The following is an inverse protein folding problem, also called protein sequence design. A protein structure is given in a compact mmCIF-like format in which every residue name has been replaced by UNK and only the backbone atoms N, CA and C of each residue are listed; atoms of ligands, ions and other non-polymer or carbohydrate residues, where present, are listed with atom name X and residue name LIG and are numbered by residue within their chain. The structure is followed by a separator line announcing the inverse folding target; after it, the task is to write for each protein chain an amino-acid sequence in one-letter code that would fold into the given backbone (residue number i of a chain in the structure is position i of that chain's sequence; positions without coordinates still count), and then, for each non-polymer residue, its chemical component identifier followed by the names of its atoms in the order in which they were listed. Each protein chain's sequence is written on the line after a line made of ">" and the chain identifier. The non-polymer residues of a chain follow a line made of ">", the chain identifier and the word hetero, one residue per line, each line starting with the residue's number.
data_IF_676773663904
#
_entry.id   IF_676773663904
#
_cell.length_a   1.000
_cell.length_b   1.000
_cell.length_c   1.000
_cell.angle_alpha   90.00
_cell.angle_beta   90.00
_cell.angle_gamma   90.00
#
_symmetry.space_group_name_H-M   'P 1'
#
loop_
_entity.id
_entity.type
_entity.pdbx_description
1 polymer ?
#
# COMPACT_ATOMS: atom_id res chain seq x y z
N UNK A 1 -11.43 1.04 0.00
CA UNK A 1 -11.52 -0.13 -0.67
C UNK A 1 -10.12 -1.01 0.01
N UNK A 2 -10.43 -2.35 0.13
CA UNK A 2 -8.96 -3.35 1.31
C UNK A 2 -8.53 -3.90 0.33
N UNK A 3 -7.00 -3.78 0.42
CA UNK A 3 -5.82 -4.82 -0.18
C UNK A 3 -5.91 -5.78 -0.47
N UNK A 4 -6.84 -7.03 0.48
CA UNK A 4 -7.07 -7.90 0.43
C UNK A 4 -7.91 -8.32 -0.99
N UNK A 5 -8.75 -7.53 -1.06
CA UNK A 5 -9.73 -7.51 -2.40
C UNK A 5 -9.20 -6.95 -3.74
N UNK A 6 -8.09 -6.46 -3.55
CA UNK A 6 -7.34 -5.92 -4.87
C UNK A 6 -6.16 -6.99 -5.06
N UNK A 7 -5.63 -7.51 -4.18
CA UNK A 7 -4.35 -8.64 -3.49
C UNK A 7 -4.36 -9.80 -5.09
N UNK A 8 -5.91 -10.21 -5.21
CA UNK A 8 -6.29 -11.76 -6.05
C UNK A 8 -6.22 -10.85 -7.73
N UNK A 9 -6.41 -9.43 -7.86
CA UNK A 9 -6.21 -8.95 -9.28
C UNK A 9 -5.06 -9.30 -10.08
N UNK A 10 -4.97 -9.96 -11.39
CA UNK A 10 -3.85 -9.72 -12.39
C UNK A 10 -3.34 -8.50 -12.50
N UNK A 11 -2.48 -8.19 -12.66
CA UNK A 11 -1.40 -6.88 -12.97
C UNK A 11 -1.88 -6.39 -13.79
N UNK A 12 -2.75 -6.47 -15.14
CA UNK A 12 -3.36 -5.37 -15.82
C UNK A 12 -4.80 -4.98 -15.52
N UNK A 13 -5.79 -5.70 -14.26
CA UNK A 13 -6.71 -5.11 -13.63
C UNK A 13 -6.39 -4.41 -12.55
N UNK A 14 -5.44 -5.07 -11.85
CA UNK A 14 -4.75 -4.45 -10.91
C UNK A 14 -4.25 -2.29 -11.27
N UNK A 15 -3.38 -2.52 -12.41
CA UNK A 15 -3.16 -0.80 -13.14
C UNK A 15 -4.10 -0.39 -12.90
N UNK A 16 -5.22 -0.99 -13.89
CA UNK A 16 -6.25 0.13 -14.52
C UNK A 16 -6.99 0.37 -13.36
N UNK A 17 -7.41 -0.71 -11.98
CA UNK A 17 -7.86 -0.16 -11.23
C UNK A 17 -7.11 1.28 -10.14
N UNK A 18 -5.36 0.97 -9.75
CA UNK A 18 -4.95 1.11 -8.83
C UNK A 18 -4.19 2.58 -9.39
N UNK A 19 -4.21 2.42 -10.58
CA UNK A 19 -2.70 3.60 -11.65
C UNK A 19 -1.72 2.68 -11.52
N UNK A 20 -1.27 2.10 -11.06
CA UNK A 20 0.18 1.61 -10.35
C UNK A 20 0.23 0.40 -10.66
N UNK A 21 1.28 -0.51 -11.37
CA UNK A 21 1.62 -1.92 -11.56
C UNK A 21 1.68 -2.68 -10.14
N UNK A 22 1.15 -3.92 -10.24
CA UNK A 22 1.46 -4.90 -8.70
C UNK A 22 2.76 -5.11 -8.57
N UNK A 23 3.74 -4.97 -9.09
CA UNK A 23 5.28 -5.22 -8.84
C UNK A 23 5.76 -3.68 -8.42
N UNK A 24 5.41 -2.26 -8.94
CA UNK A 24 5.65 -1.31 -8.00
C UNK A 24 5.08 -1.22 -7.35
N UNK A 25 3.66 -1.76 -6.44
CA UNK A 25 2.81 -0.76 -5.91
C UNK A 25 3.65 -1.71 -4.42
N UNK A 26 4.39 -3.07 -5.06
CA UNK A 26 4.82 -4.29 -3.55
C UNK A 26 6.28 -3.38 -3.53
N UNK A 27 6.85 -2.97 -4.48
CA UNK A 27 8.22 -2.07 -4.11
C UNK A 27 7.90 -0.96 -3.21
N UNK A 28 6.65 -0.06 -3.62
CA UNK A 28 6.49 1.15 -2.58
C UNK A 28 5.75 0.13 -0.71
N UNK A 29 5.12 -0.44 -1.02
CA UNK A 29 4.89 -0.83 0.31
C UNK A 29 5.77 -1.87 1.23
N UNK A 30 7.03 -2.31 0.00
CA UNK A 30 8.41 -2.37 1.02
C UNK A 30 9.40 -1.47 1.36
N UNK A 31 9.38 -0.49 0.89
CA UNK A 31 9.83 0.61 1.21
C UNK A 31 9.13 1.63 2.64
N UNK A 32 8.03 1.45 2.68
CA UNK A 32 7.11 2.36 3.47
C UNK A 32 6.96 1.41 4.75
N UNK A 33 7.09 0.21 4.65
CA UNK A 33 7.28 -1.26 5.89
C UNK A 33 8.61 -0.67 6.55
N UNK A 34 9.83 -0.63 5.65
CA UNK A 34 10.80 -0.72 6.04
C UNK A 34 10.84 0.86 6.90
N UNK A 35 11.03 1.93 5.92
CA UNK A 35 10.73 3.57 7.31
C UNK A 35 9.67 3.53 7.80
N UNK A 36 8.67 2.91 8.20
CA UNK A 36 7.21 3.21 9.38
C UNK A 36 8.61 2.08 10.53
N UNK A 37 9.23 0.90 10.30
CA UNK A 37 9.58 0.49 11.67
C UNK A 37 10.71 1.31 12.13
N UNK A 38 11.53 1.85 11.16
CA UNK A 38 12.73 2.74 11.41
C UNK A 38 11.88 4.20 12.59
N UNK A 39 10.74 4.64 11.79
CA UNK A 39 10.10 5.56 12.91
C UNK A 39 9.60 5.49 14.19
N UNK A 40 9.33 4.20 13.97
CA UNK A 40 8.45 3.47 15.12
C UNK A 40 9.70 2.71 16.12
N UNK A 41 10.72 2.72 15.80
CA UNK A 41 11.50 2.02 16.92
C UNK A 41 11.82 2.03 18.08
N UNK A 42 11.01 3.67 18.34
CA UNK A 42 11.47 4.20 19.96
C UNK A 42 9.90 4.09 20.48
N UNK A 43 8.84 3.70 19.80
CA UNK A 43 7.49 3.56 20.20
C UNK A 43 6.38 4.79 19.52
N UNK A 44 5.30 4.71 19.53
CA UNK A 44 4.34 5.68 19.41
C UNK A 44 3.10 4.09 19.29
N UNK A 45 1.67 5.46 18.93
CA UNK A 45 0.58 4.75 18.28
C UNK A 45 0.66 3.61 16.92
N UNK A 46 0.24 2.66 16.88
CA UNK A 46 0.31 1.84 16.00
C UNK A 46 -1.11 2.63 14.89
N UNK A 47 -0.94 2.41 13.46
CA UNK A 47 -1.92 2.53 12.49
C UNK A 47 -3.01 1.73 12.72
N UNK A 48 -4.09 2.56 12.80
CA UNK A 48 -5.72 2.35 12.87
C UNK A 48 -5.33 1.21 11.36
N UNK A 49 -4.96 1.66 9.87
CA UNK A 49 -5.11 0.79 8.99
C UNK A 49 -3.87 -0.08 8.53
N UNK A 50 -3.64 -1.01 8.02
CA UNK A 50 -2.45 -1.64 6.88
C UNK A 50 -1.80 -0.76 6.27
N UNK A 51 -0.39 -0.89 5.88
CA UNK A 51 0.34 0.04 5.00
C UNK A 51 -0.31 -0.07 3.92
N UNK A 52 -0.18 -1.03 3.68
CA UNK A 52 -1.07 -1.43 2.01
C UNK A 52 -2.38 -0.92 1.74
N UNK A 53 -3.26 -0.59 3.08
CA UNK A 53 -4.79 0.19 2.79
C UNK A 53 -4.50 1.23 2.30
N UNK A 54 -3.99 2.18 3.20
CA UNK A 54 -3.16 3.12 3.10
C UNK A 54 -2.53 3.81 1.95
N UNK A 55 -1.27 3.14 1.21
CA UNK A 55 -0.87 3.36 0.07
C UNK A 55 -1.96 2.94 -1.22
N UNK A 56 -2.85 2.16 -0.97
CA UNK A 56 -3.82 2.10 -1.89
C UNK A 56 -5.17 3.51 -1.87
N UNK A 57 -5.44 3.59 -0.89
CA UNK A 57 -6.53 4.70 -1.11
C UNK A 57 -5.45 6.05 -1.39
N UNK A 58 -4.25 6.13 -0.81
CA UNK A 58 -3.33 7.57 -1.59
C UNK A 58 -3.52 7.46 -2.30
N UNK A 59 -3.37 6.33 -3.62
CA UNK A 59 -2.75 6.37 -4.93
C UNK A 59 -4.58 6.44 -5.87
N UNK A 60 -5.16 6.09 -5.01
CA UNK A 60 -7.15 6.64 -5.87
C UNK A 60 -7.88 7.88 -5.56
N UNK A 61 -6.96 8.41 -4.39
CA UNK A 61 -7.32 9.66 -3.84
C UNK A 61 -6.71 11.00 -5.33
N UNK A 62 -5.13 10.16 -5.33
CA UNK A 62 -4.20 10.81 -6.16
C UNK A 62 -4.61 10.70 -8.27
N UNK A 63 -5.68 9.55 -8.11
CA UNK A 63 -5.83 9.45 -9.53
C UNK A 63 -6.84 10.36 -10.05
#
# INVERSE_FOLDING_TARGET
>A
MKYETAKNLNNTRFKRLIGVAKPVFDEMVKALKAEYQVKHARGGRKPKLAIEDLLLATLQYLK
#
